data_IF_207061241115
#
_entry.id   IF_207061241115
#
_cell.length_a   1.000
_cell.length_b   1.000
_cell.length_c   1.000
_cell.angle_alpha   90.00
_cell.angle_beta   90.00
_cell.angle_gamma   90.00
#
_symmetry.space_group_name_H-M   'P 1'
#
loop_
_entity.id
_entity.type
_entity.pdbx_description
1 polymer ?
#
# COMPACT_ATOMS: atom_id res chain seq x y z
N UNK A 1 25.13 12.70 10.60
CA UNK A 1 25.04 13.93 11.41
C UNK A 1 24.55 14.99 11.10
N UNK A 2 24.94 15.71 9.67
CA UNK A 2 24.55 16.86 9.32
C UNK A 2 23.63 17.26 8.69
N UNK A 3 23.17 15.92 8.28
CA UNK A 3 21.51 16.00 7.74
C UNK A 3 20.47 16.24 8.91
N UNK A 4 20.81 15.90 9.78
CA UNK A 4 19.68 15.63 11.08
C UNK A 4 19.43 17.39 11.61
N UNK A 5 20.09 17.54 11.37
CA UNK A 5 20.09 19.21 12.08
C UNK A 5 19.76 20.61 11.47
N UNK A 6 19.53 20.17 10.13
CA UNK A 6 18.78 20.87 8.81
C UNK A 6 17.26 21.84 9.28
N UNK A 7 17.44 22.95 9.41
CA UNK A 7 15.82 23.33 10.00
C UNK A 7 15.30 23.62 8.63
N UNK A 8 14.53 22.66 8.25
CA UNK A 8 13.64 23.26 7.06
C UNK A 8 12.58 24.26 7.57
N UNK A 9 12.68 25.52 6.94
CA UNK A 9 11.46 26.34 6.95
C UNK A 9 11.71 27.26 8.62
N UNK A 10 12.98 26.50 9.46
CA UNK A 10 13.08 27.44 11.01
C UNK A 10 12.16 27.63 11.44
N UNK A 11 11.08 26.49 11.35
CA UNK A 11 9.80 25.66 12.51
C UNK A 11 9.80 24.22 12.66
N UNK A 12 10.34 23.61 11.67
CA UNK A 12 10.50 22.09 11.77
C UNK A 12 11.99 21.23 11.53
N UNK A 13 12.58 20.39 12.15
CA UNK A 13 13.87 19.98 11.79
C UNK A 13 13.31 18.96 11.33
N UNK A 14 14.04 18.40 9.97
CA UNK A 14 13.85 17.11 9.20
C UNK A 14 13.40 16.16 9.82
N UNK A 15 13.76 16.02 11.13
CA UNK A 15 14.10 14.92 12.21
C UNK A 15 11.99 14.73 12.87
N UNK A 16 11.70 16.36 12.83
CA UNK A 16 10.11 15.99 13.88
C UNK A 16 9.20 15.43 12.15
N UNK A 17 9.58 16.35 11.26
CA UNK A 17 8.98 15.94 9.78
C UNK A 17 8.87 14.15 9.70
N UNK A 18 10.32 13.74 10.13
CA UNK A 18 10.30 12.38 10.10
C UNK A 18 9.60 10.97 11.11
N UNK A 19 9.35 11.92 12.36
CA UNK A 19 8.87 11.26 13.38
C UNK A 19 7.21 11.28 13.37
N UNK A 20 6.95 12.85 12.88
CA UNK A 20 5.54 12.67 12.46
C UNK A 20 4.96 11.39 11.46
N UNK A 21 5.40 11.36 10.57
CA UNK A 21 5.14 10.51 10.14
C UNK A 21 5.45 9.05 10.45
N UNK A 22 6.26 8.66 10.79
CA UNK A 22 6.47 7.54 11.53
C UNK A 22 5.72 7.01 12.37
N UNK A 23 5.09 8.29 13.76
CA UNK A 23 3.93 7.84 14.12
C UNK A 23 2.78 7.85 14.06
N UNK A 24 2.71 8.71 13.31
CA UNK A 24 0.52 8.15 12.25
C UNK A 24 1.00 6.53 11.74
N UNK A 25 2.05 5.77 10.96
CA UNK A 25 2.24 4.84 10.63
C UNK A 25 2.57 3.68 11.75
N UNK A 26 3.17 4.45 12.73
CA UNK A 26 2.66 3.50 14.09
C UNK A 26 1.39 3.33 14.89
N UNK A 27 0.56 4.23 14.71
CA UNK A 27 -0.78 4.06 15.24
C UNK A 27 -1.37 2.98 14.47
N UNK A 28 -1.27 2.83 13.32
CA UNK A 28 -1.60 1.84 12.34
C UNK A 28 -1.19 0.54 12.12
N UNK A 29 0.13 0.13 12.26
CA UNK A 29 0.67 -0.53 12.65
C UNK A 29 0.61 -1.63 13.84
N UNK A 30 0.44 -0.60 14.97
CA UNK A 30 0.15 -1.19 16.43
C UNK A 30 -1.13 -1.37 16.69
N UNK A 31 -2.09 -0.59 15.95
CA UNK A 31 -3.24 -2.20 15.72
C UNK A 31 -3.77 -3.20 14.68
N UNK A 32 -2.90 -2.59 14.12
CA UNK A 32 -2.84 -4.12 13.09
C UNK A 32 -1.88 -5.19 13.76
N UNK A 33 -0.69 -5.09 14.62
CA UNK A 33 -0.32 -6.18 15.05
C UNK A 33 -0.68 -6.77 16.48
N UNK A 34 -1.59 -5.52 17.22
CA UNK A 34 -2.05 -5.89 18.02
C UNK A 34 -3.41 -7.02 17.54
N UNK A 35 -4.00 -6.31 16.41
CA UNK A 35 -5.49 -7.44 16.18
C UNK A 35 -4.97 -8.86 15.63
N UNK A 36 -3.80 -9.19 14.99
CA UNK A 36 -3.40 -10.17 14.74
C UNK A 36 -2.40 -10.80 15.08
N UNK A 37 -1.80 -10.71 15.98
CA UNK A 37 -0.13 -10.93 16.60
C UNK A 37 -0.06 -11.14 18.47
N UNK A 38 -0.39 -8.96 18.64
CA UNK A 38 0.15 -9.27 20.30
C UNK A 38 -1.43 -8.94 21.08
N UNK A 39 -2.78 -8.95 20.55
CA UNK A 39 -3.77 -8.58 21.27
C UNK A 39 -3.52 -7.26 21.86
N UNK A 40 -4.93 -6.78 22.38
CA UNK A 40 -5.02 -5.78 23.06
C UNK A 40 -4.48 -5.59 24.82
N UNK A 41 -3.87 -5.19 25.22
CA UNK A 41 -3.42 -5.72 26.57
C UNK A 41 -4.10 -4.78 27.93
N UNK A 42 -4.50 -3.67 26.99
CA UNK A 42 -5.37 -2.82 27.75
C UNK A 42 -6.70 -2.73 28.03
N UNK A 43 -7.20 -3.90 27.11
CA UNK A 43 -8.50 -4.91 27.20
C UNK A 43 -8.81 -6.25 27.80
N UNK A 44 -7.81 -7.04 27.74
CA UNK A 44 -7.94 -8.48 28.40
C UNK A 44 -8.10 -9.28 27.57
N UNK A 45 -7.92 -8.82 25.73
CA UNK A 45 -8.39 -8.87 24.66
C UNK A 45 -7.11 -9.68 24.30
N UNK A 46 -7.10 -11.30 24.28
CA UNK A 46 -5.72 -11.64 23.31
C UNK A 46 -6.36 -11.10 21.85
N UNK A 47 -5.28 -12.08 20.70
CA UNK A 47 -5.01 -11.53 19.45
C UNK A 47 -6.11 -12.65 18.72
N UNK A 48 -6.29 -11.97 17.79
CA UNK A 48 -7.70 -13.08 17.05
C UNK A 48 -7.05 -14.19 16.70
N UNK A 49 -7.87 -14.81 17.09
CA UNK A 49 -8.23 -16.34 17.38
C UNK A 49 -7.33 -17.58 15.75
N UNK A 50 -6.55 -18.09 15.70
CA UNK A 50 -6.37 -18.58 14.48
C UNK A 50 -7.20 -18.87 13.39
N UNK A 51 -7.68 -19.65 14.45
CA UNK A 51 -9.69 -20.53 13.47
C UNK A 51 -10.41 -19.22 13.17
N UNK A 52 -10.39 -18.03 13.56
CA UNK A 52 -11.34 -16.96 12.91
C UNK A 52 -10.72 -16.10 11.75
N UNK A 53 -9.15 -16.43 11.33
CA UNK A 53 -8.54 -15.74 10.57
C UNK A 53 -8.49 -17.29 9.30
N UNK A 54 -8.51 -18.33 9.80
CA UNK A 54 -8.85 -19.71 8.91
C UNK A 54 -10.03 -19.46 8.02
N UNK A 55 -11.29 -19.58 9.11
CA UNK A 55 -12.42 -19.53 8.41
C UNK A 55 -12.75 -18.12 7.61
N UNK A 56 -12.39 -16.78 7.91
CA UNK A 56 -12.81 -15.79 7.20
C UNK A 56 -11.99 -15.81 6.34
N UNK A 57 -10.96 -16.38 5.84
CA UNK A 57 -9.85 -17.00 4.43
C UNK A 57 -10.90 -17.91 3.82
N UNK A 58 -11.35 -18.70 3.99
CA UNK A 58 -12.52 -20.08 3.71
C UNK A 58 -13.25 -19.19 2.92
N UNK A 59 -14.22 -18.10 3.87
CA UNK A 59 -15.33 -17.47 3.39
C UNK A 59 -15.00 -16.66 2.51
N UNK A 60 -14.06 -15.37 2.49
CA UNK A 60 -13.72 -14.74 1.23
C UNK A 60 -13.15 -15.53 0.15
N UNK A 61 -12.27 -16.64 0.37
CA UNK A 61 -11.73 -17.38 -0.67
C UNK A 61 -13.45 -17.84 -1.47
N UNK A 62 -14.28 -18.66 -1.21
CA UNK A 62 -15.49 -19.29 -1.53
C UNK A 62 -16.36 -18.11 -2.17
N UNK A 63 -16.37 -16.69 -1.32
CA UNK A 63 -17.48 -15.78 -1.91
C UNK A 63 -16.68 -15.04 -3.45
N UNK A 64 -15.31 -14.62 -3.56
CA UNK A 64 -14.75 -14.21 -4.49
C UNK A 64 -14.66 -15.11 -5.99
N UNK A 65 -14.43 -16.27 -5.36
CA UNK A 65 -14.11 -17.29 -6.51
C UNK A 65 -14.34 -18.67 -6.55
N UNK A 66 -15.03 -19.06 -5.46
CA UNK A 66 -16.13 -20.35 -4.93
C UNK A 66 -15.00 -21.23 -4.76
N UNK A 67 -15.45 -22.68 -4.58
CA UNK A 67 -14.75 -23.18 -3.38
C UNK A 67 -13.27 -23.51 -3.75
N UNK A 68 -12.91 -23.58 -4.93
CA UNK A 68 -11.46 -23.79 -5.64
C UNK A 68 -10.55 -22.68 -4.70
N UNK A 69 -10.60 -21.16 -4.73
CA UNK A 69 -10.01 -20.34 -3.57
C UNK A 69 -9.98 -20.51 -2.45
N UNK A 70 -11.41 -20.93 -1.73
CA UNK A 70 -11.20 -21.56 -0.12
C UNK A 70 -10.81 -22.57 0.27
N UNK A 71 -10.58 -23.64 -0.76
CA UNK A 71 -9.95 -24.53 -0.74
C UNK A 71 -8.41 -24.63 -0.76
N UNK A 72 -7.90 -23.78 -1.69
CA UNK A 72 -6.93 -22.86 -1.52
C UNK A 72 -5.92 -22.10 -0.24
N UNK A 73 -6.97 -21.16 -0.27
CA UNK A 73 -6.41 -20.35 1.09
C UNK A 73 -6.75 -21.15 2.46
N UNK A 74 -7.72 -22.16 2.36
CA UNK A 74 -7.63 -23.03 3.68
C UNK A 74 -6.69 -23.69 3.47
N UNK A 75 -6.50 -24.64 2.60
CA UNK A 75 -4.89 -25.56 2.65
C UNK A 75 -3.45 -24.91 3.23
N UNK A 76 -3.21 -23.58 2.95
CA UNK A 76 -1.94 -22.62 2.89
C UNK A 76 -2.46 -21.93 4.47
N UNK A 77 -3.28 -22.03 5.02
CA UNK A 77 -3.58 -21.15 6.12
C UNK A 77 -3.27 -22.66 6.95
N UNK A 78 -3.52 -23.57 6.89
CA UNK A 78 -3.38 -24.79 7.74
C UNK A 78 -2.52 -25.37 7.76
N UNK A 79 -1.27 -25.40 6.66
CA UNK A 79 -0.08 -25.51 6.78
C UNK A 79 0.50 -24.85 7.65
N UNK A 80 0.36 -23.01 7.30
CA UNK A 80 1.57 -22.39 8.44
C UNK A 80 0.61 -22.96 9.58
N UNK A 81 -0.70 -23.21 9.87
CA UNK A 81 -0.78 -23.83 11.76
C UNK A 81 -0.49 -24.84 11.97
N UNK A 82 -0.24 -26.14 11.28
CA UNK A 82 0.92 -27.13 11.33
C UNK A 82 1.88 -27.00 11.56
N UNK A 83 2.69 -25.77 11.29
CA UNK A 83 3.94 -25.62 11.63
C UNK A 83 4.39 -24.24 12.75
N UNK A 84 3.28 -23.82 13.18
CA UNK A 84 3.34 -23.02 14.07
C UNK A 84 4.20 -23.38 15.15
N UNK A 85 4.44 -24.26 15.44
CA UNK A 85 5.82 -25.15 16.28
C UNK A 85 6.78 -23.80 16.48
N UNK A 86 7.46 -23.69 14.80
CA UNK A 86 8.69 -22.91 15.01
C UNK A 86 8.31 -21.40 14.42
N UNK A 87 7.30 -20.77 15.14
CA UNK A 87 7.36 -19.42 15.20
C UNK A 87 6.87 -18.83 13.87
N UNK A 88 6.69 -19.82 12.48
CA UNK A 88 6.01 -19.46 11.21
C UNK A 88 4.72 -18.50 11.40
N UNK A 89 3.62 -18.63 12.15
CA UNK A 89 2.42 -18.75 12.55
C UNK A 89 2.94 -17.00 12.65
N UNK A 90 3.65 -16.60 13.96
CA UNK A 90 3.60 -15.30 14.34
C UNK A 90 4.24 -14.31 13.19
N UNK A 91 5.30 -14.84 12.58
CA UNK A 91 6.24 -14.27 11.24
C UNK A 91 5.17 -13.56 10.36
N UNK A 92 4.73 -14.84 9.77
CA UNK A 92 3.50 -14.38 8.65
C UNK A 92 2.41 -13.49 8.89
N UNK A 93 1.67 -13.50 10.75
CA UNK A 93 0.82 -12.79 11.36
C UNK A 93 1.50 -10.97 11.16
N UNK A 94 3.00 -10.81 11.61
CA UNK A 94 3.67 -9.75 11.27
C UNK A 94 3.95 -9.00 9.87
N UNK A 95 3.94 -10.28 8.92
CA UNK A 95 4.13 -10.18 7.53
C UNK A 95 2.73 -9.13 6.96
N UNK A 96 1.54 -9.99 7.73
CA UNK A 96 0.33 -9.56 7.06
C UNK A 96 -0.03 -8.37 7.66
N UNK A 97 0.13 -7.69 8.78
CA UNK A 97 0.25 -6.55 9.61
C UNK A 97 0.89 -5.65 9.01
N UNK A 98 2.08 -5.45 8.46
CA UNK A 98 3.14 -4.86 7.53
C UNK A 98 2.41 -5.04 6.33
N UNK A 99 1.94 -5.21 5.27
CA UNK A 99 0.88 -5.32 4.56
C UNK A 99 -0.34 -5.08 4.31
N UNK A 100 -1.16 -4.84 5.07
CA UNK A 100 -2.04 -4.85 5.22
C UNK A 100 -2.12 -2.97 5.87
N UNK A 101 -0.99 -2.47 6.43
CA UNK A 101 -0.82 -1.29 6.31
C UNK A 101 0.15 -0.16 5.08
N UNK A 102 1.07 -0.89 4.74
CA UNK A 102 2.07 -0.50 3.55
C UNK A 102 0.81 -0.55 2.15
N UNK A 103 0.57 -1.86 1.50
CA UNK A 103 -0.27 -1.76 0.92
C UNK A 103 -1.69 -0.89 0.27
N UNK A 104 -2.41 -0.35 1.26
CA UNK A 104 -3.71 0.44 1.08
C UNK A 104 -3.22 1.58 1.09
N UNK A 105 -2.07 2.13 1.78
CA UNK A 105 -1.24 3.16 1.57
C UNK A 105 -0.31 3.63 0.89
N UNK A 106 0.56 2.85 0.24
CA UNK A 106 1.04 2.86 -1.66
C UNK A 106 0.17 2.74 -2.13
N UNK A 107 -1.37 2.25 -2.08
CA UNK A 107 -2.38 2.43 -3.16
C UNK A 107 -2.70 4.24 -3.45
N UNK A 108 -3.16 4.64 -2.16
CA UNK A 108 -3.55 6.06 -1.92
C UNK A 108 -2.68 6.77 -2.45
N UNK A 109 -1.80 7.15 -2.06
CA UNK A 109 -0.17 7.87 -2.79
C UNK A 109 -0.18 7.81 -4.20
N UNK A 110 -0.71 6.07 -4.76
CA UNK A 110 -0.36 5.92 -6.11
C UNK A 110 -1.27 6.77 -6.84
N UNK A 111 -2.12 6.39 -6.37
CA UNK A 111 -3.85 7.16 -7.10
C UNK A 111 -4.08 8.44 -6.90
N UNK A 112 -3.42 9.61 -5.90
CA UNK A 112 -3.64 10.54 -5.77
C UNK A 112 -2.28 11.22 -6.73
N UNK A 113 -1.49 10.89 -6.64
CA UNK A 113 -0.05 11.28 -7.70
C UNK A 113 -0.67 10.99 -8.98
N UNK A 114 -1.11 9.73 -9.27
CA UNK A 114 -1.52 9.12 -10.44
C UNK A 114 -2.53 10.27 -11.20
N UNK A 115 -3.62 10.42 -10.42
CA UNK A 115 -5.13 11.40 -11.12
C UNK A 115 -4.05 12.55 -11.13
N UNK A 116 -3.01 13.33 -10.20
CA UNK A 116 -2.95 15.04 -10.45
C UNK A 116 -1.83 14.89 -11.60
N UNK A 117 -1.29 14.14 -11.83
CA UNK A 117 -0.20 13.97 -13.20
C UNK A 117 -1.29 13.73 -13.82
N UNK A 118 -1.93 12.94 -14.45
CA UNK A 118 -2.94 12.96 -15.29
C UNK A 118 -4.33 14.19 -15.89
N UNK A 119 -3.59 14.56 -14.84
CA UNK A 119 -4.65 16.12 -14.72
C UNK A 119 -3.61 17.38 -15.47
N UNK A 120 -2.53 17.38 -15.17
CA UNK A 120 -1.65 18.36 -14.78
C UNK A 120 -0.62 17.72 -15.43
N UNK A 121 -0.13 18.23 -16.86
CA UNK A 121 1.01 17.87 -17.92
C UNK A 121 2.20 17.96 -17.19
N UNK A 122 2.72 19.43 -16.87
CA UNK A 122 3.87 19.43 -16.40
C UNK A 122 3.97 19.46 -15.08
N UNK A 123 3.45 18.48 -13.95
CA UNK A 123 3.66 18.00 -13.01
C UNK A 123 3.83 16.21 -13.68
N UNK A 124 3.13 16.09 -14.52
CA UNK A 124 3.17 14.27 -15.50
C UNK A 124 4.69 14.50 -15.82
N UNK A 125 5.27 15.66 -16.46
CA UNK A 125 6.52 15.54 -17.06
C UNK A 125 7.49 16.33 -15.69
N UNK A 126 7.18 16.05 -14.97
CA UNK A 126 8.16 15.74 -13.63
C UNK A 126 8.24 14.84 -12.98
N UNK A 127 7.32 14.39 -12.94
CA UNK A 127 6.85 12.64 -12.17
C UNK A 127 7.25 11.92 -12.75
N UNK A 128 7.31 11.43 -14.07
CA UNK A 128 7.64 10.66 -14.95
C UNK A 128 9.26 10.01 -14.99
N UNK A 129 9.95 10.87 -14.79
CA UNK A 129 11.54 10.41 -14.49
C UNK A 129 11.83 10.49 -13.27
N UNK A 130 11.53 10.94 -12.05
CA UNK A 130 11.49 10.44 -10.76
C UNK A 130 10.86 9.08 -10.70
N UNK A 131 9.34 8.89 -11.25
CA UNK A 131 9.25 7.35 -11.21
C UNK A 131 10.39 6.47 -12.08
N UNK A 132 10.77 7.06 -12.78
CA UNK A 132 11.92 6.00 -13.70
C UNK A 132 13.37 5.64 -12.36
N UNK A 133 13.55 6.27 -11.99
CA UNK A 133 15.01 6.83 -11.06
C UNK A 133 14.33 5.57 -9.63
N UNK A 134 12.90 5.44 -9.44
CA UNK A 134 12.49 4.94 -8.49
C UNK A 134 12.13 3.61 -8.64
N UNK A 135 12.12 3.67 -9.98
CA UNK A 135 11.59 1.99 -10.22
C UNK A 135 13.34 1.18 -10.92
N UNK A 136 14.04 1.91 -11.05
CA UNK A 136 15.23 1.55 -11.60
C UNK A 136 16.09 0.88 -10.16
N UNK A 137 16.08 1.31 -9.21
CA UNK A 137 16.58 1.26 -7.92
C UNK A 137 16.10 -0.52 -7.24
N UNK A 138 17.30 -1.28 -6.95
CA UNK A 138 16.96 -2.52 -6.18
C UNK A 138 16.44 -1.99 -4.99
N UNK A 139 15.47 -3.23 -4.60
CA UNK A 139 14.49 -2.92 -3.14
C UNK A 139 14.94 -2.77 -2.27
N UNK A 140 15.92 -3.76 -1.89
CA UNK A 140 16.96 -3.25 -0.14
C UNK A 140 17.40 -1.78 -0.30
N UNK A 141 17.61 -0.70 -1.97
CA UNK A 141 18.34 -0.02 -1.69
C UNK A 141 17.94 1.26 -0.59
N UNK A 142 16.35 1.15 -0.86
CA UNK A 142 14.79 1.61 -0.52
C UNK A 142 15.30 1.42 1.75
N UNK A 143 15.18 0.17 1.44
CA UNK A 143 15.77 -0.30 3.23
C UNK A 143 16.90 0.44 4.19
N UNK A 144 17.80 0.51 3.52
CA UNK A 144 19.27 0.74 3.93
C UNK A 144 18.40 2.33 4.12
N UNK A 145 18.15 3.13 2.63
CA UNK A 145 17.73 4.67 3.29
C UNK A 145 17.27 4.75 4.38
N UNK A 146 15.76 3.92 4.45
CA UNK A 146 14.89 4.52 5.08
C UNK A 146 15.00 3.97 6.67
N UNK A 147 16.22 3.00 7.00
CA UNK A 147 16.91 2.59 8.25
C UNK A 147 17.70 4.28 8.93
N UNK A 148 18.69 4.75 7.66
CA UNK A 148 18.86 5.91 8.03
C UNK A 148 18.66 6.99 9.14
N UNK A 149 17.20 6.88 8.72
CA UNK A 149 16.21 7.73 8.67
C UNK A 149 15.66 7.56 9.85
N UNK A 150 14.80 6.46 9.89
CA UNK A 150 13.70 6.37 10.77
C UNK A 150 14.12 5.13 11.54
N UNK A 151 15.80 4.64 11.98
CA UNK A 151 15.89 3.11 12.63
C UNK A 151 15.74 1.63 11.98
N UNK A 152 16.28 1.10 12.86
CA UNK A 152 15.90 -0.12 12.79
C UNK A 152 14.60 -1.05 13.45
N UNK A 153 13.49 -1.65 12.43
CA UNK A 153 12.44 -2.06 12.90
C UNK A 153 11.43 -1.87 11.71
N UNK A 154 10.22 -2.74 12.41
CA UNK A 154 8.96 -3.23 11.40
C UNK A 154 8.74 -1.78 10.69
N UNK A 155 8.81 -0.22 11.56
CA UNK A 155 8.16 0.85 10.78
C UNK A 155 8.83 0.77 9.50
N UNK A 156 10.50 1.11 9.52
CA UNK A 156 11.51 0.69 8.88
C UNK A 156 11.18 0.30 7.21
N UNK A 157 10.46 -0.97 7.87
CA UNK A 157 10.68 -1.88 6.84
C UNK A 157 8.81 -1.13 5.87
N UNK A 158 7.70 -1.29 6.64
CA UNK A 158 6.81 -0.08 6.06
C UNK A 158 7.33 0.78 5.28
N UNK A 159 7.27 1.73 5.40
CA UNK A 159 8.13 2.60 4.96
C UNK A 159 8.39 2.87 3.96
N UNK A 160 9.65 2.04 4.13
CA UNK A 160 10.29 1.35 2.76
C UNK A 160 9.49 1.20 1.72
N UNK A 161 8.53 -0.41 1.95
CA UNK A 161 7.72 -0.95 1.00
C UNK A 161 6.65 0.27 0.61
N UNK A 162 5.80 1.00 1.27
CA UNK A 162 5.04 2.13 0.94
C UNK A 162 5.99 2.79 -0.25
N UNK A 163 7.31 3.14 -0.24
CA UNK A 163 8.20 3.76 -0.91
C UNK A 163 8.40 3.25 -2.56
N UNK A 164 8.70 2.13 -1.94
CA UNK A 164 8.71 1.30 -3.29
C UNK A 164 7.91 0.73 -3.88
N UNK A 165 6.55 0.61 -3.57
CA UNK A 165 5.41 0.33 -4.14
C UNK A 165 4.07 1.06 -4.57
N UNK A 166 4.19 2.24 -4.33
CA UNK A 166 3.36 3.84 -4.69
C UNK A 166 3.58 3.51 -6.35
N UNK A 167 5.13 3.85 -6.85
CA UNK A 167 5.42 4.54 -8.24
C UNK A 167 4.60 3.08 -9.56
N UNK A 168 4.36 1.90 -9.47
CA UNK A 168 3.78 1.36 -10.64
C UNK A 168 2.43 1.96 -10.16
N UNK A 169 1.69 2.03 -9.23
CA UNK A 169 0.51 2.43 -9.03
C UNK A 169 0.22 4.13 -9.87
N UNK A 170 1.22 4.90 -9.04
CA UNK A 170 0.96 6.08 -10.35
C UNK A 170 1.23 6.27 -11.57
N UNK A 171 2.00 5.01 -11.86
CA UNK A 171 1.80 5.17 -13.45
C UNK A 171 0.60 4.42 -14.21
N UNK A 172 0.33 3.34 -13.81
CA UNK A 172 -0.93 2.44 -14.55
C UNK A 172 -2.33 3.46 -14.35
N UNK A 173 -1.81 4.26 -12.89
CA UNK A 173 -2.80 5.84 -12.77
C UNK A 173 -3.52 6.84 -13.70
N UNK A 174 -1.83 7.25 -14.38
CA UNK A 174 -1.48 7.80 -15.09
C UNK A 174 -2.46 7.32 -16.33
N UNK A 175 -1.71 6.28 -17.23
CA UNK A 175 -1.91 5.86 -18.42
C UNK A 175 -3.30 5.48 -18.41
N UNK A 176 -4.09 4.93 -17.39
CA UNK A 176 -5.44 4.67 -17.34
C UNK A 176 -6.18 5.46 -17.85
N UNK A 177 -5.91 6.49 -16.63
CA UNK A 177 -6.56 7.99 -16.90
C UNK A 177 -6.78 8.85 -18.43
N UNK A 178 -5.32 8.58 -19.05
CA UNK A 178 -4.88 9.45 -19.97
C UNK A 178 -5.41 8.60 -21.53
N UNK A 179 -5.51 7.23 -21.40
CA UNK A 179 -5.69 6.35 -22.75
C UNK A 179 -7.04 6.47 -22.92
N UNK A 180 -8.20 6.74 -21.77
CA UNK A 180 -9.37 6.75 -22.19
C UNK A 180 -9.87 7.32 -23.36
N UNK A 181 -10.71 7.15 -23.91
CA UNK A 181 -11.44 7.07 -25.47
C UNK A 181 -11.56 8.51 -25.44
N UNK A 182 -11.87 9.70 -26.27
CA UNK A 182 -12.08 10.79 -26.54
C UNK A 182 -14.31 10.88 -27.05
N UNK A 183 -14.60 9.83 -27.25
CA UNK A 183 -16.29 9.35 -26.72
C UNK A 183 -16.50 9.56 -25.61
N UNK A 184 -15.98 8.45 -24.52
CA UNK A 184 -16.43 8.57 -23.63
C UNK A 184 -16.32 10.19 -22.57
N UNK A 185 -15.19 10.85 -22.70
CA UNK A 185 -14.92 12.16 -22.49
C UNK A 185 -15.84 13.22 -23.01
N UNK A 186 -16.20 12.86 -24.31
CA UNK A 186 -17.09 14.13 -24.68
C UNK A 186 -18.51 13.45 -24.30
N UNK A 187 -18.97 12.34 -24.52
CA UNK A 187 -20.32 11.86 -23.88
C UNK A 187 -20.50 12.49 -22.41
N UNK A 188 -19.15 12.37 -21.49
CA UNK A 188 -19.35 13.12 -19.88
C UNK A 188 -19.47 14.40 -20.04
N UNK A 189 -18.97 15.53 -20.68
CA UNK A 189 -19.03 16.78 -21.09
C UNK A 189 -20.65 17.12 -21.57
N UNK A 190 -21.04 16.12 -22.74
CA UNK A 190 -22.13 16.18 -23.19
C UNK A 190 -23.51 16.26 -21.86
N UNK A 191 -23.12 15.34 -21.31
CA UNK A 191 -24.07 15.18 -20.27
C UNK A 191 -23.77 16.47 -18.99
N UNK A 192 -23.33 17.06 -19.18
CA UNK A 192 -23.38 18.30 -18.14
C UNK A 192 -22.22 18.20 -17.17
N UNK A 193 -21.81 17.20 -17.12
CA UNK A 193 -20.94 16.78 -15.82
C UNK A 193 -19.68 17.68 -15.62
N UNK A 194 -19.63 18.13 -13.94
CA UNK A 194 -18.70 18.95 -13.56
C UNK A 194 -17.08 18.26 -13.38
N UNK A 195 -16.91 19.17 -13.27
CA UNK A 195 -14.66 18.50 -12.96
C UNK A 195 -14.76 17.28 -12.02
N UNK A 196 -15.68 17.49 -10.87
CA UNK A 196 -15.52 16.31 -10.07
C UNK A 196 -16.59 14.83 -10.43
N UNK A 197 -17.76 15.12 -11.03
CA UNK A 197 -18.38 13.96 -11.68
C UNK A 197 -17.60 13.55 -12.76
N UNK A 198 -17.15 14.34 -13.56
CA UNK A 198 -16.06 13.86 -14.62
C UNK A 198 -15.14 12.56 -14.17
N UNK A 199 -14.25 13.25 -13.65
CA UNK A 199 -13.47 12.29 -12.39
C UNK A 199 -13.72 11.30 -11.97
N UNK A 200 -15.11 11.27 -11.30
CA UNK A 200 -15.31 10.01 -10.21
C UNK A 200 -16.07 9.20 -10.94
N UNK A 201 -17.18 9.96 -11.74
CA UNK A 201 -18.57 8.89 -12.60
C UNK A 201 -17.72 8.38 -14.22
N UNK A 202 -16.95 9.09 -14.34
CA UNK A 202 -16.48 9.15 -15.94
C UNK A 202 -15.42 8.23 -15.86
N UNK A 203 -13.97 9.22 -15.56
CA UNK A 203 -12.91 8.63 -15.91
C UNK A 203 -12.35 7.57 -15.05
N UNK A 204 -12.44 7.46 -13.59
CA UNK A 204 -11.91 6.46 -13.18
C UNK A 204 -12.88 5.11 -13.19
N UNK A 205 -14.33 4.69 -13.26
CA UNK A 205 -14.58 3.96 -13.79
C UNK A 205 -13.95 3.31 -15.01
N UNK A 206 -13.89 4.36 -15.93
CA UNK A 206 -13.42 4.00 -17.48
C UNK A 206 -12.07 3.15 -17.50
N UNK A 207 -10.88 3.95 -16.37
CA UNK A 207 -9.95 3.58 -15.98
C UNK A 207 -9.90 2.16 -15.53
N UNK A 208 -11.09 2.00 -14.70
CA UNK A 208 -10.57 0.95 -14.05
C UNK A 208 -9.60 -0.55 -14.17
N UNK A 209 -9.13 -0.87 -15.54
CA UNK A 209 -8.61 -1.92 -15.56
C UNK A 209 -7.07 -2.07 -15.95
N UNK A 210 -6.78 -0.42 -15.77
CA UNK A 210 -5.34 -0.53 -15.49
C UNK A 210 -5.33 -0.23 -13.68
N UNK A 211 -6.21 0.60 -12.90
CA UNK A 211 -5.58 0.72 -11.93
C UNK A 211 -6.03 -0.36 -10.91
N UNK A 212 -6.91 -1.33 -11.51
CA UNK A 212 -7.13 -2.90 -10.53
C UNK A 212 -5.38 -3.44 -10.88
N UNK A 213 -5.03 -3.13 -12.28
CA UNK A 213 -3.81 -3.81 -12.25
C UNK A 213 -2.90 -2.79 -11.73
N UNK A 214 -2.36 -1.57 -11.28
CA UNK A 214 -1.97 -1.14 -10.26
C UNK A 214 -2.04 -1.88 -8.69
N UNK A 215 -3.30 -1.78 -8.58
CA UNK A 215 -3.41 -2.34 -7.14
C UNK A 215 -2.56 -3.68 -7.14
N UNK A 216 -2.94 -5.15 -8.16
CA UNK A 216 -2.28 -5.74 -7.99
C UNK A 216 -0.59 -5.84 -7.75
N UNK A 217 -0.13 -5.14 -8.89
CA UNK A 217 1.27 -4.73 -8.95
C UNK A 217 2.03 -4.24 -7.29
N UNK A 218 0.96 -3.28 -6.37
CA UNK A 218 1.22 -2.80 -5.15
C UNK A 218 1.56 -4.20 -4.45
N UNK A 219 0.31 -5.06 -4.68
CA UNK A 219 0.38 -5.95 -3.51
C UNK A 219 1.48 -6.79 -3.50
N UNK A 220 2.05 -7.23 -5.18
CA UNK A 220 3.25 -8.11 -5.21
C UNK A 220 4.16 -7.39 -4.52
N UNK A 221 4.32 -6.07 -4.74
CA UNK A 221 5.70 -5.62 -4.38
C UNK A 221 5.71 -5.34 -2.91
N UNK A 222 4.46 -4.84 -2.24
CA UNK A 222 4.44 -5.06 -0.82
C UNK A 222 5.07 -6.74 -0.08
N UNK A 223 4.44 -7.92 -0.79
CA UNK A 223 4.66 -9.44 -0.37
C UNK A 223 6.28 -9.53 -1.05
N UNK A 224 7.21 -8.83 -1.50
CA UNK A 224 8.69 -9.05 -1.81
C UNK A 224 9.42 -8.08 -1.16
N UNK A 225 9.09 -7.23 -0.44
CA UNK A 225 9.65 -6.18 0.19
C UNK A 225 9.75 -6.31 2.07
N UNK A 226 8.51 -7.16 2.04
CA UNK A 226 8.12 -7.08 3.96
C UNK A 226 8.74 -8.48 4.08
N UNK A 227 9.71 -9.28 3.14
CA UNK A 227 10.11 -10.95 3.72
C UNK A 227 10.94 -10.80 4.41
#
# INVERSE_FOLDING_TARGET
QFLRKYEIFGLFTFRDFTRGIANYIDIFLNFTEALLHKGFPNFDIGPLPWIFILTLTIILGFYLKGWRLALLGGTCFTYLILFSKRGIWELSMKTLAAISVSAPLAVIIGLCLGILAAKRKNFANLLWPMLNILQSLPHFSYLILVVIFFGIGTKAGVIATIIFAFPPMTRLTILGIQNISKEIREAGIMAGCTKWQMLFKVEIPAARSPIMLGINQVIMQCLAMVV
#
